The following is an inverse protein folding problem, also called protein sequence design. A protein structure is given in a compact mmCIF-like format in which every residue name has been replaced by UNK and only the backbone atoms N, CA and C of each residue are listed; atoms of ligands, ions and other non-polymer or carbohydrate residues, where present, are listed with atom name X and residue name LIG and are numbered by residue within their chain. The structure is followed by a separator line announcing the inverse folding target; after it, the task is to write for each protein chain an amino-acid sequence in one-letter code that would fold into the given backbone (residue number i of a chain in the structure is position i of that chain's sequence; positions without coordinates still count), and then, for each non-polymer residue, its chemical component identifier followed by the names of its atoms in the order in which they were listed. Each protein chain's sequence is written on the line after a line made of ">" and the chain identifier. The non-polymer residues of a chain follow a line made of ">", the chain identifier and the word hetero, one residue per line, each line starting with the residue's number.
data_IF_251238787526
#
_entry.id   IF_251238787526
#
_cell.length_a   1.000
_cell.length_b   1.000
_cell.length_c   1.000
_cell.angle_alpha   90.00
_cell.angle_beta   90.00
_cell.angle_gamma   90.00
#
_symmetry.space_group_name_H-M   'P 1'
#
loop_
_entity.id
_entity.type
_entity.pdbx_description
1 polymer ?
#
# COMPACT_ATOMS: atom_id res chain seq x y z
N UNK A 1 -0.70 -14.72 19.11
CA UNK A 1 0.63 -15.18 18.05
C UNK A 1 0.16 -14.47 17.20
N UNK A 2 -1.03 -14.83 16.10
CA UNK A 2 -1.48 -13.77 15.30
C UNK A 2 -1.68 -12.08 15.01
N UNK A 3 -1.26 -11.76 15.97
CA UNK A 3 -1.42 -10.54 16.64
C UNK A 3 0.20 -10.10 16.69
N UNK A 4 1.03 -10.71 17.01
CA UNK A 4 2.35 -10.71 16.85
C UNK A 4 3.09 -10.54 15.65
N UNK A 5 2.75 -11.84 14.88
CA UNK A 5 3.07 -11.85 13.33
C UNK A 5 2.20 -10.42 12.37
N UNK A 6 1.31 -10.38 12.83
CA UNK A 6 1.16 -9.02 11.80
C UNK A 6 1.74 -7.73 12.67
N UNK A 7 2.16 -7.45 13.93
CA UNK A 7 2.57 -6.22 13.95
C UNK A 7 4.10 -6.51 13.36
N UNK A 8 5.08 -7.57 13.52
CA UNK A 8 6.03 -7.65 12.77
C UNK A 8 5.95 -7.43 11.54
N UNK A 9 5.10 -7.79 10.58
CA UNK A 9 4.55 -7.62 9.00
C UNK A 9 4.57 -5.84 8.64
N UNK A 10 4.11 -5.30 9.51
CA UNK A 10 3.57 -3.96 9.68
C UNK A 10 5.04 -2.99 9.68
N UNK A 11 5.53 -3.72 10.72
CA UNK A 11 7.34 -3.16 10.79
C UNK A 11 7.83 -3.07 9.77
N UNK A 12 8.31 -5.02 9.18
CA UNK A 12 8.78 -4.70 8.15
C UNK A 12 8.26 -3.99 6.60
N UNK A 13 7.14 -3.68 6.77
CA UNK A 13 6.38 -2.68 5.58
C UNK A 13 7.26 -1.54 5.88
N UNK A 14 7.24 -0.95 7.06
CA UNK A 14 7.78 0.47 7.70
C UNK A 14 9.32 0.41 7.00
N UNK A 15 9.87 -0.70 7.49
CA UNK A 15 11.47 -0.47 7.18
C UNK A 15 11.90 -0.47 6.01
N UNK A 16 10.92 -1.57 5.09
CA UNK A 16 10.88 -1.15 3.41
C UNK A 16 10.95 0.00 3.12
N UNK A 17 9.83 1.03 3.22
CA UNK A 17 9.65 2.15 2.69
C UNK A 17 11.02 3.26 3.54
N UNK A 18 11.44 3.22 4.68
CA UNK A 18 12.59 3.45 4.94
C UNK A 18 13.31 3.12 4.34
N UNK A 19 13.51 2.25 3.84
CA UNK A 19 14.68 1.90 2.82
C UNK A 19 15.06 2.42 1.69
N UNK A 20 13.86 2.59 1.06
CA UNK A 20 13.01 3.13 -0.43
C UNK A 20 13.38 4.51 -0.05
N UNK A 21 13.23 5.47 1.12
CA UNK A 21 13.60 7.04 1.44
C UNK A 21 14.76 7.33 1.11
N UNK A 22 15.84 6.04 2.12
CA UNK A 22 17.09 5.98 2.32
C UNK A 22 17.99 6.60 0.73
N UNK A 23 17.58 4.96 0.34
CA UNK A 23 17.61 5.25 -1.46
C UNK A 23 17.86 5.94 -2.30
N UNK A 24 16.59 6.83 -2.17
CA UNK A 24 15.81 8.30 -3.37
C UNK A 24 16.73 9.31 -3.05
N UNK A 25 17.15 9.76 -1.25
CA UNK A 25 17.28 10.71 -0.73
C UNK A 25 18.39 11.54 -1.42
N UNK A 26 18.93 10.94 -1.73
CA UNK A 26 20.59 11.57 -2.45
C UNK A 26 20.38 11.62 -3.92
N UNK A 27 19.35 11.63 -4.45
CA UNK A 27 19.40 11.02 -6.37
C UNK A 27 19.23 12.88 -6.39
N UNK A 28 19.93 12.82 -7.71
CA UNK A 28 19.45 14.62 -8.30
C UNK A 28 17.44 14.59 -8.78
N UNK A 29 17.36 15.89 -8.56
CA UNK A 29 15.53 15.94 -8.78
C UNK A 29 15.68 16.20 -10.35
N UNK A 30 16.29 15.88 -11.42
CA UNK A 30 16.22 15.45 -12.59
C UNK A 30 16.04 14.09 -12.51
N UNK A 31 16.87 13.08 -11.77
CA UNK A 31 17.18 11.31 -11.70
C UNK A 31 15.38 11.38 -11.38
N UNK A 32 15.10 11.68 -10.04
CA UNK A 32 13.66 11.55 -9.62
C UNK A 32 12.42 11.73 -10.52
N UNK A 33 12.48 13.00 -11.13
CA UNK A 33 11.39 12.94 -11.74
C UNK A 33 11.50 12.44 -13.54
N UNK A 34 12.51 12.02 -13.66
CA UNK A 34 12.93 11.47 -15.26
C UNK A 34 11.77 10.28 -15.07
N UNK A 35 10.94 10.20 -16.75
CA UNK A 35 10.08 8.97 -17.23
C UNK A 35 10.96 8.24 -18.07
N UNK A 36 10.82 7.01 -17.73
CA UNK A 36 11.89 6.06 -18.40
C UNK A 36 10.96 5.61 -19.42
N UNK A 37 9.95 5.29 -19.50
CA UNK A 37 8.93 5.22 -20.77
C UNK A 37 7.73 5.91 -21.20
N UNK A 38 7.10 6.12 -21.81
CA UNK A 38 5.67 6.88 -21.60
C UNK A 38 4.69 5.92 -20.73
N UNK A 39 4.76 4.74 -20.69
CA UNK A 39 3.63 3.98 -19.83
C UNK A 39 4.48 3.67 -18.47
N UNK A 40 5.72 4.23 -18.32
CA UNK A 40 6.30 3.58 -17.09
C UNK A 40 6.03 5.13 -15.90
N UNK A 41 6.44 4.89 -14.77
CA UNK A 41 6.51 5.49 -13.72
C UNK A 41 8.40 6.02 -13.57
N UNK A 42 7.91 7.69 -12.92
CA UNK A 42 8.99 8.58 -12.17
C UNK A 42 9.22 7.97 -11.08
N UNK A 43 10.40 8.13 -10.41
CA UNK A 43 10.40 7.81 -9.26
C UNK A 43 9.78 8.78 -8.28
N UNK A 44 9.42 9.78 -8.37
CA UNK A 44 8.55 11.15 -8.30
C UNK A 44 7.06 10.32 -8.24
N UNK A 45 6.55 9.72 -9.39
CA UNK A 45 5.57 8.92 -9.29
C UNK A 45 5.28 7.95 -8.29
N UNK A 46 5.77 6.88 -8.00
CA UNK A 46 6.06 5.80 -7.12
C UNK A 46 6.31 6.53 -5.62
N UNK A 47 7.10 7.46 -5.15
CA UNK A 47 7.00 7.71 -4.01
C UNK A 47 5.92 8.88 -3.59
N UNK A 48 5.16 9.39 -4.50
CA UNK A 48 3.73 9.72 -4.36
C UNK A 48 2.63 8.71 -4.16
N UNK A 49 2.51 7.57 -5.18
CA UNK A 49 1.43 6.52 -5.17
C UNK A 49 1.99 5.47 -3.35
N UNK A 50 3.06 5.35 -3.11
CA UNK A 50 3.32 4.80 -1.96
C UNK A 50 3.10 5.73 -0.35
N UNK A 51 3.30 7.44 -0.42
CA UNK A 51 2.83 7.72 0.32
C UNK A 51 1.60 8.26 0.30
N UNK A 52 0.60 8.01 -0.75
CA UNK A 52 -0.57 7.61 -0.56
C UNK A 52 -1.10 6.15 0.13
N UNK A 53 -1.20 5.59 -0.48
CA UNK A 53 -1.48 3.71 -0.58
C UNK A 53 -1.03 3.31 0.79
N UNK A 54 0.06 2.84 1.24
CA UNK A 54 0.41 2.56 2.35
C UNK A 54 -0.06 3.19 3.59
N UNK A 55 0.17 4.26 4.17
CA UNK A 55 -0.43 4.66 5.17
C UNK A 55 -2.34 4.55 5.71
N UNK A 56 -3.05 4.21 4.36
CA UNK A 56 -4.40 3.68 4.15
C UNK A 56 -4.83 2.60 4.55
N UNK A 57 -3.38 1.72 4.07
CA UNK A 57 -3.88 0.04 4.02
C UNK A 57 -3.29 -0.19 5.34
N UNK A 58 -2.02 0.18 5.56
CA UNK A 58 -2.14 0.11 7.19
C UNK A 58 -2.84 0.69 8.32
N UNK A 59 -3.47 1.67 8.30
CA UNK A 59 -5.16 1.81 8.90
C UNK A 59 -6.29 1.00 8.91
N UNK A 60 -6.51 0.32 8.23
CA UNK A 60 -7.50 -0.52 7.75
C UNK A 60 -7.02 -1.92 8.35
N UNK A 61 -5.52 -2.40 8.40
CA UNK A 61 -4.93 -3.27 9.32
C UNK A 61 -5.35 -3.06 10.47
N UNK A 62 -5.18 -1.79 10.98
CA UNK A 62 -4.86 -1.54 12.27
C UNK A 62 -6.72 -1.55 13.09
N UNK A 63 -7.73 -0.97 12.09
CA UNK A 63 -8.73 -1.18 12.33
C UNK A 63 -9.31 -2.47 12.47
N UNK A 64 -9.12 -3.32 11.70
CA UNK A 64 -9.53 -5.23 11.55
C UNK A 64 -9.19 -5.61 12.75
N UNK A 65 -7.79 -4.84 13.14
CA UNK A 65 -6.94 -5.86 14.73
C UNK A 65 -8.07 -5.23 15.57
N UNK A 66 -8.30 -4.01 15.47
CA UNK A 66 -8.80 -3.14 16.82
C UNK A 66 -10.21 -3.38 17.13
N UNK A 67 -10.95 -3.66 16.00
CA UNK A 67 -12.56 -4.17 15.52
C UNK A 67 -13.02 -5.06 14.43
N UNK A 68 -12.81 -6.59 15.15
CA UNK A 68 -12.62 -7.88 13.96
C UNK A 68 -14.71 -7.47 13.74
N UNK A 69 -14.57 -7.79 12.64
CA UNK A 69 -15.87 -7.49 11.75
C UNK A 69 -16.47 -5.91 11.33
N UNK A 70 -15.74 -5.37 11.31
CA UNK A 70 -15.60 -3.95 10.60
C UNK A 70 -16.21 -3.84 9.57
N UNK A 71 -16.31 -2.64 8.71
CA UNK A 71 -16.32 -2.69 6.95
C UNK A 71 -14.68 -2.59 6.75
N UNK A 72 -14.29 -3.27 5.46
CA UNK A 72 -12.51 -3.38 5.47
C UNK A 72 -12.95 -2.74 3.49
N UNK A 73 -12.00 -2.03 3.47
CA UNK A 73 -11.63 -1.27 2.05
C UNK A 73 -12.80 -0.32 1.75
N UNK A 74 -12.33 0.16 0.25
CA UNK A 74 -13.26 1.10 -0.47
C UNK A 74 -14.37 0.18 -1.09
N UNK A 75 -15.63 0.70 -0.41
CA UNK A 75 -16.93 -0.32 -1.44
C UNK A 75 -17.39 -1.61 -0.53
N UNK A 76 -16.62 -2.62 0.44
CA UNK A 76 -16.71 -3.87 0.63
C UNK A 76 -18.27 -3.93 1.53
N UNK A 77 -19.20 -3.61 1.32
CA UNK A 77 -20.24 -3.96 1.82
C UNK A 77 -20.62 -5.92 1.69
N UNK A 78 -19.93 -6.02 3.32
CA UNK A 78 -19.88 -7.31 3.58
C UNK A 78 -21.13 -8.21 3.23
N UNK A 79 -20.88 -8.93 2.08
CA UNK A 79 -21.86 -10.24 1.88
C UNK A 79 -21.34 -11.47 2.71
N UNK A 80 -22.10 -12.44 2.87
CA UNK A 80 -21.71 -13.51 4.25
C UNK A 80 -20.69 -14.39 3.18
N UNK A 81 -20.28 -14.48 1.70
CA UNK A 81 -19.68 -15.64 0.91
C UNK A 81 -18.32 -14.89 0.79
N UNK A 82 -17.36 -15.50 1.90
CA UNK A 82 -15.98 -15.47 1.59
C UNK A 82 -15.25 -16.08 0.43
N UNK A 83 -15.67 -16.69 -0.30
CA UNK A 83 -15.77 -17.30 -1.67
C UNK A 83 -15.36 -16.26 -3.16
N UNK A 84 -16.24 -15.07 -2.76
CA UNK A 84 -15.67 -14.46 -4.05
C UNK A 84 -15.17 -12.94 -3.33
N UNK A 85 -13.81 -12.95 -3.39
CA UNK A 85 -12.99 -11.94 -3.25
C UNK A 85 -13.27 -11.04 -4.53
N UNK A 86 -13.36 -9.95 -4.39
CA UNK A 86 -13.17 -8.75 -5.08
C UNK A 86 -11.67 -8.10 -4.72
N UNK A 87 -10.87 -8.68 -4.13
CA UNK A 87 -9.54 -8.20 -3.63
C UNK A 87 -8.91 -8.10 -4.54
N UNK A 88 -8.73 -8.30 -5.53
CA UNK A 88 -7.86 -8.16 -6.99
C UNK A 88 -9.19 -7.29 -7.75
N UNK A 89 -9.46 -6.91 -7.81
CA UNK A 89 -10.98 -5.81 -8.62
C UNK A 89 -9.86 -4.15 -8.70
N UNK A 90 -9.87 -3.99 -7.43
CA UNK A 90 -9.42 -2.45 -7.28
C UNK A 90 -8.04 -1.95 -7.35
N UNK A 91 -7.13 -3.22 -7.09
CA UNK A 91 -5.72 -3.26 -7.61
C UNK A 91 -5.48 -2.47 -8.97
N UNK A 92 -6.48 -3.27 -10.20
CA UNK A 92 -5.98 -3.16 -11.50
C UNK A 92 -6.58 -2.11 -11.96
N UNK A 93 -7.80 -1.64 -11.16
CA UNK A 93 -8.54 -0.36 -11.60
C UNK A 93 -7.63 1.44 -11.17
N UNK A 94 -6.48 1.20 -10.48
CA UNK A 94 -6.03 2.12 -9.87
C UNK A 94 -4.62 2.05 -11.02
N UNK A 95 -4.44 0.95 -11.91
CA UNK A 95 -3.01 0.54 -12.75
C UNK A 95 -3.66 0.52 -14.33
N UNK A 96 -4.59 1.15 -14.63
CA UNK A 96 -5.32 1.15 -16.02
C UNK A 96 -5.74 2.77 -16.30
#
# INVERSE_FOLDING_TARGET
>A
MAYQEIRTSIQSVQQSIDHILETTANLPEETIRFKPAEDEWSIMQILSHLAEAIPYWLGEVETVIAMPGAEWGVDCKIQPDWRRLPILTNLLWMMS
#
